data_IF_054880558289
#
_entry.id   IF_054880558289
#
_cell.length_a   1.000
_cell.length_b   1.000
_cell.length_c   1.000
_cell.angle_alpha   90.00
_cell.angle_beta   90.00
_cell.angle_gamma   90.00
#
_symmetry.space_group_name_H-M   'P 1'
#
loop_
_entity.id
_entity.type
_entity.pdbx_description
1 polymer ?
#
# COMPACT_ATOMS: atom_id res chain seq x y z
N UNK A 1 -2.59 71.38 -6.11
CA UNK A 1 -2.37 69.43 -6.22
C UNK A 1 -2.43 69.03 -4.70
N UNK A 2 -4.20 68.12 -5.29
CA UNK A 2 -4.23 67.36 -4.61
C UNK A 2 -3.87 66.09 -4.49
N UNK A 3 -3.51 65.76 -3.65
CA UNK A 3 -3.12 64.31 -3.53
C UNK A 3 -4.30 63.39 -3.34
N UNK A 4 -4.97 62.57 -4.28
CA UNK A 4 -5.73 61.77 -4.53
C UNK A 4 -5.51 60.75 -3.13
N UNK A 5 -5.48 60.59 -2.39
CA UNK A 5 -5.51 59.49 -1.50
C UNK A 5 -6.87 58.65 -1.71
N UNK A 6 -6.51 57.34 -1.77
CA UNK A 6 -7.88 56.26 -2.39
C UNK A 6 -8.63 56.25 -0.72
N UNK A 7 -9.82 56.76 -0.84
CA UNK A 7 -10.31 56.61 0.54
C UNK A 7 -11.70 55.05 -0.17
N UNK A 8 -11.31 54.22 -0.03
CA UNK A 8 -11.97 52.65 -0.45
C UNK A 8 -11.74 51.77 0.14
N UNK A 9 -12.58 50.91 0.56
CA UNK A 9 -12.36 49.50 1.05
C UNK A 9 -11.79 48.90 -0.30
N UNK A 10 -10.40 47.79 0.09
CA UNK A 10 -9.92 46.85 -0.70
C UNK A 10 -10.59 45.81 -0.55
N UNK A 11 -11.40 45.19 -1.62
CA UNK A 11 -11.98 43.90 -1.57
C UNK A 11 -10.46 43.07 -1.62
N UNK A 12 -11.34 42.06 -0.23
CA UNK A 12 -10.01 41.07 0.09
C UNK A 12 -10.91 39.80 -0.06
N UNK A 13 -10.42 38.50 -0.08
CA UNK A 13 -11.27 37.41 -0.36
C UNK A 13 -10.29 36.34 0.89
N UNK A 14 -11.02 36.04 1.63
CA UNK A 14 -10.76 35.27 3.40
C UNK A 14 -11.34 34.01 2.98
N UNK A 15 -10.58 32.95 3.18
CA UNK A 15 -10.82 31.21 3.62
C UNK A 15 -10.82 31.02 4.75
N UNK A 16 -10.56 29.87 5.10
CA UNK A 16 -9.84 28.85 5.88
C UNK A 16 -9.45 27.66 5.42
N UNK A 17 -8.48 27.00 5.14
CA UNK A 17 -8.46 25.65 4.82
C UNK A 17 -8.08 25.06 6.50
N UNK A 18 -8.95 23.64 6.69
CA UNK A 18 -8.51 22.88 7.72
C UNK A 18 -7.99 21.42 7.06
N UNK A 19 -6.31 20.94 7.59
CA UNK A 19 -6.09 19.48 6.68
C UNK A 19 -5.91 18.61 7.56
N UNK A 20 -6.69 17.63 7.39
CA UNK A 20 -6.20 16.48 8.58
C UNK A 20 -5.81 15.42 7.68
N UNK A 21 -4.80 14.50 8.88
CA UNK A 21 -4.34 13.34 8.05
C UNK A 21 -4.08 12.46 8.87
N UNK A 22 -4.09 11.23 8.77
CA UNK A 22 -4.25 9.72 9.62
C UNK A 22 -2.64 9.02 9.93
N UNK A 23 -1.30 9.87 9.42
CA UNK A 23 -0.35 9.41 9.15
C UNK A 23 0.35 8.71 10.32
N UNK A 24 0.17 9.86 11.69
CA UNK A 24 0.53 9.25 12.75
C UNK A 24 0.16 8.02 13.04
N UNK A 25 -1.41 7.30 13.14
CA UNK A 25 -1.57 6.13 13.05
C UNK A 25 -0.83 5.00 13.25
N UNK A 26 -0.52 4.60 13.96
CA UNK A 26 0.42 3.06 13.91
C UNK A 26 -0.39 2.09 13.00
N UNK A 27 0.72 1.29 12.19
CA UNK A 27 0.33 0.25 11.43
C UNK A 27 1.88 -0.92 11.90
N UNK A 28 1.34 -2.59 12.02
CA UNK A 28 1.94 -3.15 12.33
C UNK A 28 3.03 -3.43 10.94
N UNK A 29 4.30 -3.15 10.65
CA UNK A 29 4.91 -3.54 9.48
C UNK A 29 4.92 -4.89 8.86
N UNK A 30 4.88 -4.66 7.48
CA UNK A 30 4.91 -6.25 6.75
C UNK A 30 6.44 -6.44 7.05
N UNK A 31 6.49 -7.51 7.15
CA UNK A 31 8.26 -8.27 7.79
C UNK A 31 8.58 -8.37 6.52
N UNK A 32 10.42 -7.94 6.40
CA UNK A 32 11.46 -7.99 5.28
C UNK A 32 10.82 -9.30 4.09
N UNK A 33 10.68 -10.58 5.09
CA UNK A 33 10.30 -12.10 4.94
C UNK A 33 9.30 -12.08 3.99
N UNK A 34 7.97 -11.35 4.49
CA UNK A 34 6.60 -11.55 4.15
C UNK A 34 6.63 -10.57 2.48
N UNK A 35 7.23 -9.36 2.77
CA UNK A 35 7.53 -8.23 1.47
C UNK A 35 8.09 -9.38 0.40
N UNK A 36 9.54 -9.81 0.89
CA UNK A 36 10.12 -10.45 -0.31
C UNK A 36 9.00 -11.93 -0.96
N UNK A 37 8.59 -12.17 0.40
CA UNK A 37 7.90 -13.74 -0.62
C UNK A 37 6.77 -12.73 -1.63
N UNK A 38 5.73 -11.87 -1.10
CA UNK A 38 4.79 -11.54 -1.55
C UNK A 38 5.71 -10.95 -2.89
N UNK A 39 6.61 -9.79 -3.25
CA UNK A 39 7.33 -9.58 -4.09
C UNK A 39 7.44 -10.22 -5.64
N UNK A 40 8.10 -11.61 -4.81
CA UNK A 40 8.56 -12.88 -5.86
C UNK A 40 7.27 -13.08 -6.41
N UNK A 41 6.29 -13.64 -5.59
CA UNK A 41 4.89 -14.57 -5.90
C UNK A 41 4.41 -13.30 -6.79
N UNK A 42 4.06 -11.98 -6.89
CA UNK A 42 3.56 -11.21 -7.16
C UNK A 42 4.56 -11.16 -8.94
N UNK A 43 5.50 -11.33 -8.91
CA UNK A 43 6.04 -11.62 -10.24
C UNK A 43 6.07 -12.85 -10.94
N UNK A 44 6.50 -13.78 -9.88
CA UNK A 44 5.44 -14.62 -11.07
C UNK A 44 4.71 -14.75 -11.63
N UNK A 45 3.75 -14.55 -10.71
CA UNK A 45 2.55 -14.19 -11.43
C UNK A 45 2.09 -13.33 -12.52
N UNK A 46 2.27 -12.21 -12.56
CA UNK A 46 2.26 -11.18 -13.21
C UNK A 46 2.99 -11.31 -14.08
N UNK A 47 4.31 -10.98 -13.88
CA UNK A 47 5.65 -11.43 -14.95
C UNK A 47 5.53 -12.35 -16.05
N UNK A 48 5.69 -13.24 -15.22
CA UNK A 48 6.17 -14.73 -15.70
C UNK A 48 4.73 -15.46 -16.30
N UNK A 49 3.67 -15.03 -15.74
CA UNK A 49 2.46 -15.37 -16.42
C UNK A 49 2.28 -16.57 -15.58
N UNK A 50 2.75 -17.27 -14.50
CA UNK A 50 2.85 -18.57 -14.05
C UNK A 50 1.27 -18.81 -12.81
N UNK A 51 0.53 -19.99 -13.00
CA UNK A 51 -0.27 -20.51 -12.49
C UNK A 51 0.15 -20.70 -10.90
N UNK A 52 -0.94 -20.55 -9.57
CA UNK A 52 -0.38 -20.84 -8.48
C UNK A 52 -0.17 -21.92 -8.18
N UNK A 53 -0.02 -23.13 -8.96
CA UNK A 53 0.52 -24.75 -8.60
C UNK A 53 1.98 -24.31 -9.15
N UNK A 54 2.56 -23.67 -10.14
CA UNK A 54 3.56 -23.62 -10.69
C UNK A 54 3.89 -23.24 -9.58
N UNK A 55 3.61 -21.78 -9.03
CA UNK A 55 4.66 -21.04 -8.40
C UNK A 55 4.54 -22.12 -6.96
N UNK A 56 3.74 -22.46 -6.23
CA UNK A 56 3.92 -23.10 -5.47
C UNK A 56 5.61 -24.42 -5.48
N UNK A 57 5.00 -24.94 -6.55
CA UNK A 57 6.04 -25.69 -7.04
C UNK A 57 7.37 -25.70 -6.81
N UNK A 58 7.54 -24.55 -7.72
CA UNK A 58 8.65 -23.92 -7.77
C UNK A 58 9.84 -23.21 -6.07
N UNK A 59 8.73 -22.17 -5.86
CA UNK A 59 9.23 -22.04 -3.98
C UNK A 59 9.30 -23.26 -3.25
N UNK A 60 8.47 -24.52 -3.33
CA UNK A 60 9.26 -25.51 -2.80
C UNK A 60 10.28 -26.21 -3.22
N UNK A 61 10.46 -26.08 -4.24
CA UNK A 61 11.62 -27.01 -5.04
C UNK A 61 12.90 -25.66 -5.04
N UNK A 62 13.04 -24.37 -5.10
CA UNK A 62 13.75 -23.53 -4.63
C UNK A 62 14.47 -23.56 -3.23
N UNK A 63 13.68 -25.00 -1.36
CA UNK A 63 13.57 -24.54 -0.38
C UNK A 63 12.98 -23.38 0.16
N UNK A 64 12.56 -22.30 -0.51
CA UNK A 64 11.78 -21.13 -0.18
C UNK A 64 10.31 -21.11 0.94
N UNK A 65 10.73 -21.27 1.77
CA UNK A 65 9.16 -21.96 3.18
C UNK A 65 8.74 -20.40 2.98
N UNK A 66 7.46 -21.08 3.79
CA UNK A 66 6.23 -19.80 3.94
C UNK A 66 7.13 -19.14 4.85
N UNK A 67 6.45 -17.66 5.16
CA UNK A 67 6.71 -17.06 6.34
C UNK A 67 6.69 -17.96 8.11
N UNK A 68 6.07 -18.97 8.02
CA UNK A 68 5.77 -20.09 8.62
C UNK A 68 6.53 -21.53 9.06
N UNK A 69 7.60 -21.28 8.36
CA UNK A 69 8.24 -22.72 7.61
C UNK A 69 7.68 -23.65 6.86
N UNK A 70 6.31 -23.53 6.87
CA UNK A 70 5.99 -24.81 5.88
C UNK A 70 5.57 -24.31 4.35
N UNK A 71 5.88 -25.70 3.61
CA UNK A 71 5.54 -25.74 2.66
C UNK A 71 4.29 -24.87 1.71
N UNK A 72 4.53 -24.61 0.20
CA UNK A 72 4.00 -23.71 -0.08
C UNK A 72 2.63 -24.80 -1.34
N UNK A 73 1.32 -24.35 -0.79
CA UNK A 73 0.54 -24.56 -1.75
C UNK A 73 -0.02 -23.84 -2.79
N UNK A 74 -1.25 -24.29 -3.76
CA UNK A 74 -1.58 -23.06 -4.29
C UNK A 74 -2.24 -22.01 -3.48
N UNK A 75 -3.02 -22.31 -2.73
CA UNK A 75 -4.36 -21.68 -2.03
C UNK A 75 -3.32 -20.92 -0.91
N UNK A 76 -2.08 -21.09 -0.78
CA UNK A 76 -1.17 -20.26 0.20
C UNK A 76 -0.69 -19.10 -0.75
N UNK A 77 -0.26 -19.40 -1.91
CA UNK A 77 -0.01 -18.43 -2.88
C UNK A 77 -0.99 -17.30 -2.94
N UNK A 78 -2.11 -17.92 -3.46
CA UNK A 78 -3.47 -16.97 -3.41
C UNK A 78 -3.18 -15.87 -2.50
N UNK A 79 -3.67 -16.35 -1.13
CA UNK A 79 -3.79 -16.22 -0.17
C UNK A 79 -2.65 -14.54 -0.11
N UNK A 80 -1.39 -15.11 -0.35
CA UNK A 80 -0.46 -14.02 -0.16
C UNK A 80 -0.97 -12.67 -0.75
N UNK A 81 -1.60 -12.63 -2.01
CA UNK A 81 -1.80 -11.89 -3.64
C UNK A 81 -2.69 -11.10 -2.48
N UNK A 82 -3.84 -12.10 -2.28
CA UNK A 82 -5.43 -11.32 -1.45
C UNK A 82 -4.86 -10.54 -0.29
N UNK A 83 -4.25 -11.20 0.58
CA UNK A 83 -3.81 -10.61 1.92
C UNK A 83 -2.53 -9.20 1.78
N UNK A 84 -2.37 -9.44 0.80
CA UNK A 84 -1.46 -7.99 1.05
C UNK A 84 -2.40 -6.94 0.13
N UNK A 85 -3.06 -6.71 -0.40
CA UNK A 85 -4.23 -6.29 -1.35
C UNK A 85 -4.91 -5.63 -0.21
N UNK A 86 -5.73 -6.54 0.70
CA UNK A 86 -6.72 -6.08 1.85
C UNK A 86 -5.78 -5.63 2.50
N UNK A 87 -4.47 -5.90 2.92
CA UNK A 87 -3.79 -4.87 4.18
C UNK A 87 -3.59 -3.62 3.36
N UNK A 88 -3.42 -3.17 1.83
CA UNK A 88 -3.31 -2.30 1.66
C UNK A 88 -4.34 -0.91 1.20
N UNK A 89 -5.36 -1.65 1.14
CA UNK A 89 -6.81 -0.87 1.08
C UNK A 89 -7.27 -0.54 2.83
N UNK A 90 -7.28 -1.55 4.07
CA UNK A 90 -7.41 -0.93 5.06
C UNK A 90 -6.23 0.07 5.42
N UNK A 91 -5.43 0.43 4.96
CA UNK A 91 -4.03 1.18 5.26
C UNK A 91 -4.15 2.27 4.60
N UNK A 92 -5.20 2.53 3.00
CA UNK A 92 -5.41 3.84 2.76
C UNK A 92 -6.79 4.21 3.47
N UNK A 93 -7.70 3.41 3.63
CA UNK A 93 -9.23 3.29 4.12
C UNK A 93 -8.63 3.73 5.38
N UNK A 94 -7.56 3.75 6.43
CA UNK A 94 -7.66 4.71 7.63
C UNK A 94 -6.59 6.20 7.40
N UNK A 95 -5.81 6.15 6.01
CA UNK A 95 -5.40 7.39 5.94
C UNK A 95 -5.95 8.39 5.28
N UNK A 96 -7.02 8.03 4.44
CA UNK A 96 -7.99 8.84 4.14
C UNK A 96 -9.58 8.94 4.36
N UNK A 97 -9.38 8.74 6.19
CA UNK A 97 -10.68 9.14 7.14
C UNK A 97 -10.06 10.53 7.54
#
# INVERSE_FOLDING_TARGET
MYSGVLDGTIPHLQFSIEIQSNNLTYHKPYTKKQQINYKLIKYLHEIEGLGYRKISQKMNSWGIPTIRGKKWFPQSVFSVLKRKHQRDMRIEQIRNK
#
